data_IF_071817979254
#
_entry.id   IF_071817979254
#
_cell.length_a   1.000
_cell.length_b   1.000
_cell.length_c   1.000
_cell.angle_alpha   90.00
_cell.angle_beta   90.00
_cell.angle_gamma   90.00
#
_symmetry.space_group_name_H-M   'P 1'
#
loop_
_entity.id
_entity.type
_entity.pdbx_description
1 polymer ?
#
# COMPACT_ATOMS: atom_id res chain seq x y z
N UNK A 1 0.78 14.74 0.08
CA UNK A 1 -0.77 14.68 -0.31
C UNK A 1 -1.02 13.72 -1.73
N UNK A 2 -0.32 13.80 -2.82
CA UNK A 2 -0.18 12.76 -4.16
C UNK A 2 -0.40 11.47 -3.52
N UNK A 3 0.56 10.65 -2.33
CA UNK A 3 -0.06 9.25 -2.04
C UNK A 3 -1.06 8.91 -1.81
N UNK A 4 -2.34 9.76 -0.85
CA UNK A 4 -3.47 9.83 -0.31
C UNK A 4 -4.04 9.98 -1.49
N UNK A 5 -4.05 10.82 -3.12
CA UNK A 5 -4.65 10.83 -4.30
C UNK A 5 -4.62 9.49 -4.95
N UNK A 6 -3.24 9.11 -5.14
CA UNK A 6 -3.61 7.81 -5.84
C UNK A 6 -3.81 6.36 -4.69
N UNK A 7 -3.96 6.56 -3.70
CA UNK A 7 -5.03 5.31 -2.69
C UNK A 7 -6.23 5.66 -2.92
N UNK A 8 -6.98 7.37 -3.24
CA UNK A 8 -8.30 7.19 -3.41
C UNK A 8 -8.81 6.63 -4.79
N UNK A 9 -7.58 7.03 -5.98
CA UNK A 9 -7.99 6.62 -6.89
C UNK A 9 -8.58 4.79 -6.59
N UNK A 10 -7.70 4.19 -6.41
CA UNK A 10 -7.53 3.14 -6.02
C UNK A 10 -9.06 2.64 -5.10
N UNK A 11 -9.66 3.70 -4.25
CA UNK A 11 -10.92 3.61 -3.62
C UNK A 11 -12.40 3.73 -4.26
N UNK A 12 -12.30 4.58 -5.30
CA UNK A 12 -13.14 4.44 -6.27
C UNK A 12 -14.19 3.78 -6.67
N UNK A 13 -12.97 2.27 -6.90
CA UNK A 13 -13.53 1.20 -7.46
C UNK A 13 -14.41 0.61 -6.22
N UNK A 14 -13.88 0.21 -5.05
CA UNK A 14 -14.45 0.07 -3.80
C UNK A 14 -15.89 0.53 -3.36
N UNK A 15 -15.51 2.08 -3.61
CA UNK A 15 -16.74 2.91 -3.59
C UNK A 15 -17.96 2.40 -4.52
N UNK A 16 -17.63 2.42 -5.73
CA UNK A 16 -18.70 2.38 -7.12
C UNK A 16 -19.75 0.77 -6.95
N UNK A 17 -18.93 -0.17 -6.04
CA UNK A 17 -19.62 -1.23 -6.09
C UNK A 17 -20.13 -1.31 -4.46
N UNK A 18 -20.46 -0.34 -3.92
CA UNK A 18 -21.00 0.04 -2.70
C UNK A 18 -20.68 -0.21 -1.58
N UNK A 19 -19.12 -0.64 -1.78
CA UNK A 19 -18.05 -0.96 -0.60
C UNK A 19 -17.71 0.51 0.16
N UNK A 20 -17.20 0.18 1.37
CA UNK A 20 -15.97 0.97 2.07
C UNK A 20 -14.64 0.18 2.76
N UNK A 21 -13.60 1.03 2.27
CA UNK A 21 -12.61 0.41 2.78
C UNK A 21 -11.84 1.29 3.18
N UNK A 22 -11.75 1.22 4.65
CA UNK A 22 -10.46 1.52 5.70
C UNK A 22 -9.17 0.94 5.80
N UNK A 23 -9.09 -0.48 4.94
CA UNK A 23 -7.93 -1.58 5.37
C UNK A 23 -7.18 -1.02 4.59
N UNK A 24 -6.86 -0.20 3.73
CA UNK A 24 -5.88 0.81 2.97
C UNK A 24 -4.47 1.15 3.94
N UNK A 25 -5.00 1.72 4.95
CA UNK A 25 -3.86 2.55 5.80
C UNK A 25 -3.14 1.25 6.94
N UNK A 26 -3.89 0.22 7.16
CA UNK A 26 -3.09 -1.36 7.43
C UNK A 26 -2.51 -2.20 6.74
N UNK A 27 -3.01 -2.27 5.41
CA UNK A 27 -1.98 -2.66 3.90
C UNK A 27 -0.88 -2.06 4.09
N UNK A 28 -1.35 -0.70 3.70
CA UNK A 28 0.19 0.41 3.61
C UNK A 28 1.08 0.38 4.72
N UNK A 29 0.53 -0.09 5.42
CA UNK A 29 1.40 0.05 6.96
C UNK A 29 2.50 -1.78 6.73
N UNK A 30 1.97 -2.68 6.51
CA UNK A 30 2.27 -3.86 6.26
C UNK A 30 3.37 -4.22 5.55
N UNK A 31 2.60 -3.69 4.04
CA UNK A 31 2.77 -4.05 2.68
C UNK A 31 4.62 -2.98 2.54
N UNK A 32 4.64 -2.11 3.52
CA UNK A 32 5.62 -0.90 3.49
C UNK A 32 6.46 -1.58 4.22
N UNK A 33 6.46 -2.18 5.53
CA UNK A 33 7.26 -2.83 6.31
C UNK A 33 8.01 -4.03 5.71
N UNK A 34 6.94 -4.92 4.80
CA UNK A 34 7.38 -6.25 4.15
C UNK A 34 8.64 -5.57 3.13
N UNK A 35 8.39 -4.54 2.26
CA UNK A 35 9.57 -4.08 1.43
C UNK A 35 10.63 -3.58 1.85
N UNK A 36 10.50 -2.71 3.30
CA UNK A 36 11.65 -2.52 4.09
C UNK A 36 12.19 -3.69 4.29
N UNK A 37 11.85 -4.87 4.55
CA UNK A 37 12.27 -5.87 5.18
C UNK A 37 12.76 -6.55 4.21
N UNK A 38 12.64 -7.13 2.93
CA UNK A 38 12.72 -7.70 1.85
C UNK A 38 13.94 -7.01 1.12
N UNK A 39 14.02 -5.48 1.21
CA UNK A 39 14.88 -4.82 0.55
C UNK A 39 16.42 -4.82 1.30
N UNK A 40 15.91 -4.82 2.68
CA UNK A 40 17.29 -5.30 3.71
C UNK A 40 18.19 -6.50 3.52
N UNK A 41 17.46 -7.64 3.13
CA UNK A 41 17.54 -8.96 2.55
C UNK A 41 18.33 -9.11 1.42
N UNK A 42 18.60 -7.64 0.68
CA UNK A 42 19.46 -7.59 -0.46
C UNK A 42 18.46 -8.19 -1.60
N UNK A 43 17.77 -8.38 -1.56
CA UNK A 43 16.39 -8.56 -2.77
C UNK A 43 16.66 -7.06 -3.47
N UNK A 44 16.67 -7.76 -4.90
CA UNK A 44 16.56 -6.52 -5.50
C UNK A 44 15.39 -5.90 -5.94
N UNK A 45 15.27 -4.23 -6.08
CA UNK A 45 13.93 -3.61 -5.74
C UNK A 45 12.79 -4.19 -6.84
N UNK A 46 13.06 -4.04 -8.34
CA UNK A 46 12.32 -5.17 -9.02
C UNK A 46 11.30 -6.47 -8.12
N UNK A 47 12.22 -6.80 -7.78
CA UNK A 47 11.45 -8.06 -7.44
C UNK A 47 10.84 -7.78 -5.94
N UNK A 48 11.60 -7.00 -5.25
CA UNK A 48 10.71 -6.74 -3.92
C UNK A 48 9.31 -5.79 -4.49
N UNK A 49 9.19 -5.24 -5.37
CA UNK A 49 7.78 -4.20 -5.56
C UNK A 49 6.73 -5.68 -6.46
N UNK A 50 7.24 -6.39 -7.33
CA UNK A 50 6.86 -7.81 -7.54
C UNK A 50 6.04 -8.37 -6.11
N UNK A 51 7.22 -8.80 -5.21
CA UNK A 51 6.53 -9.54 -4.01
C UNK A 51 5.47 -8.55 -3.29
N UNK A 52 5.58 -7.44 -3.24
CA UNK A 52 4.66 -6.51 -2.25
C UNK A 52 3.36 -6.34 -2.86
N UNK A 53 3.59 -6.52 -4.53
CA UNK A 53 2.33 -6.57 -5.00
C UNK A 53 1.42 -7.33 -4.29
N UNK A 54 1.94 -8.43 -4.74
CA UNK A 54 1.30 -10.29 -4.36
C UNK A 54 0.80 -9.96 -3.20
N UNK A 55 1.60 -9.43 -2.10
CA UNK A 55 1.23 -9.43 -0.63
C UNK A 55 0.03 -8.98 -0.82
N UNK A 56 0.12 -7.65 -1.18
CA UNK A 56 -1.48 -6.47 -1.16
C UNK A 56 -2.59 -7.07 -1.87
N UNK A 57 -1.91 -7.59 -2.97
CA UNK A 57 -3.34 -8.42 -3.74
C UNK A 57 -3.72 -9.62 -2.51
N UNK A 58 -3.02 -10.55 -2.09
CA UNK A 58 -3.47 -11.28 -1.18
C UNK A 58 -4.71 -10.88 0.10
N UNK A 59 -3.88 -9.68 0.69
CA UNK A 59 -4.87 -9.33 1.66
C UNK A 59 -5.96 -8.83 1.57
N UNK A 60 -5.87 -7.69 0.10
CA UNK A 60 -7.13 -7.27 -0.36
C UNK A 60 -8.14 -8.61 -0.42
N UNK A 61 -7.89 -9.46 -1.21
CA UNK A 61 -8.46 -10.66 -1.48
C UNK A 61 -9.13 -11.24 -0.43
N UNK A 62 -8.40 -10.98 0.76
CA UNK A 62 -8.71 -11.76 2.23
C UNK A 62 -9.75 -10.89 2.68
N UNK A 63 -10.07 -9.37 2.58
CA UNK A 63 -11.05 -8.62 2.69
C UNK A 63 -12.19 -8.86 1.99
N UNK A 64 -11.78 -9.21 0.53
CA UNK A 64 -12.88 -9.38 -0.81
C UNK A 64 -13.97 -10.80 -0.14
N UNK A 65 -12.90 -11.71 0.36
CA UNK A 65 -13.87 -13.45 0.23
C UNK A 65 -14.63 -13.41 1.97
N UNK A 66 -14.00 -12.77 2.47
CA UNK A 66 -14.79 -12.37 4.18
C UNK A 66 -16.03 -11.84 3.89
N UNK A 67 -16.12 -10.63 2.89
CA UNK A 67 -17.09 -9.71 2.67
C UNK A 67 -17.92 -10.68 1.95
N UNK A 68 -17.65 -11.34 1.02
CA UNK A 68 -18.62 -12.10 0.05
C UNK A 68 -19.35 -13.14 0.39
N UNK A 69 -18.12 -14.19 1.48
CA UNK A 69 -18.85 -15.38 2.19
C UNK A 69 -18.90 -15.45 3.70
N UNK A 70 -18.36 -14.25 4.29
CA UNK A 70 -19.14 -14.12 5.44
C UNK A 70 -20.46 -13.27 5.27
N UNK A 71 -21.26 -12.56 4.26
CA UNK A 71 -22.01 -12.02 4.20
C UNK A 71 -22.00 -10.80 5.47
N UNK A 72 -21.04 -10.20 5.97
CA UNK A 72 -20.44 -9.00 6.78
C UNK A 72 -20.57 -7.49 6.20
N UNK A 73 -20.69 -6.90 6.82
CA UNK A 73 -20.59 -5.27 6.25
C UNK A 73 -19.19 -4.89 5.86
N UNK A 74 -18.73 -4.40 4.81
CA UNK A 74 -17.69 -4.17 4.04
C UNK A 74 -16.99 -3.16 5.72
N UNK A 75 -17.37 -2.54 5.54
CA UNK A 75 -16.96 -1.65 6.87
C UNK A 75 -16.50 -2.39 8.30
N UNK A 76 -16.90 -3.12 8.33
CA UNK A 76 -16.64 -3.81 9.74
C UNK A 76 -15.41 -4.62 9.33
N UNK A 77 -15.16 -5.26 8.60
CA UNK A 77 -14.14 -6.28 8.00
C UNK A 77 -12.67 -5.66 7.71
N UNK A 78 -13.36 -4.48 7.20
CA UNK A 78 -12.14 -3.51 6.51
C UNK A 78 -11.37 -2.49 7.60
N UNK A 79 -12.31 -2.43 9.00
CA UNK A 79 -11.85 -1.55 9.98
C UNK A 79 -11.10 -2.96 11.00
N UNK A 80 -11.43 -4.22 11.00
CA UNK A 80 -10.80 -5.08 12.09
C UNK A 80 -9.58 -5.26 10.71
N UNK A 81 -9.65 -5.77 9.74
CA UNK A 81 -8.35 -6.23 9.03
C UNK A 81 -7.31 -4.96 9.30
N UNK A 82 -8.14 -3.92 9.08
CA UNK A 82 -7.31 -2.75 9.24
C UNK A 82 -5.89 -2.98 10.63
N UNK A 83 -6.50 -2.50 11.57
CA UNK A 83 -6.16 -3.30 13.57
C UNK A 83 -5.32 -4.12 13.09
N UNK A 84 -5.90 -5.72 12.27
CA UNK A 84 -4.93 -6.73 12.23
C UNK A 84 -3.44 -6.40 11.51
N UNK A 85 -3.70 -5.68 10.28
CA UNK A 85 -2.53 -5.66 9.67
C UNK A 85 -1.69 -4.47 10.59
N UNK A 86 -2.28 -3.63 11.02
CA UNK A 86 -1.39 -2.57 11.53
C UNK A 86 -0.64 -3.72 12.85
N UNK A 87 -1.26 -4.23 13.64
CA UNK A 87 -0.60 -4.98 14.71
C UNK A 87 0.22 -6.24 14.52
N UNK A 88 -0.28 -6.62 13.28
CA UNK A 88 1.19 -7.42 12.42
C UNK A 88 2.38 -6.98 12.09
N UNK A 89 1.94 -5.59 11.59
CA UNK A 89 2.92 -4.58 10.89
C UNK A 89 4.13 -4.75 12.12
N UNK A 90 3.49 -3.67 13.54
CA UNK A 90 3.96 -3.68 14.96
C UNK A 90 4.90 -4.76 15.10
N UNK A 91 4.85 -6.15 15.37
CA UNK A 91 5.09 -6.81 15.69
C UNK A 91 6.39 -7.36 14.88
N UNK A 92 5.97 -7.42 13.57
CA UNK A 92 7.16 -7.38 12.37
C UNK A 92 8.38 -6.28 12.93
N UNK A 93 8.10 -4.74 13.25
CA UNK A 93 9.12 -3.89 13.43
C UNK A 93 9.54 -3.96 14.96
N UNK A 94 9.06 -4.54 15.57
CA UNK A 94 9.12 -4.35 17.38
C UNK A 94 8.65 -2.91 17.76
N UNK A 95 8.02 -2.40 16.86
CA UNK A 95 7.33 -0.70 17.08
C UNK A 95 8.49 0.46 16.62
N UNK A 96 9.07 -0.21 15.95
CA UNK A 96 10.48 0.97 15.37
C UNK A 96 9.99 0.84 13.98
N UNK A 97 10.66 2.59 13.49
CA UNK A 97 10.36 2.67 12.36
C UNK A 97 11.86 1.64 11.41
N UNK A 98 11.57 1.27 10.15
CA UNK A 98 12.65 0.26 9.08
C UNK A 98 12.84 1.37 8.51
N UNK A 99 13.87 1.82 7.98
CA UNK A 99 14.42 2.38 7.07
C UNK A 99 14.51 1.72 5.85
N UNK A 100 13.83 2.42 4.24
CA UNK A 100 14.48 1.95 3.30
C UNK A 100 15.59 2.09 2.79
N UNK A 101 16.49 0.92 2.77
CA UNK A 101 17.78 1.45 2.29
C UNK A 101 18.14 1.78 0.97
N UNK A 102 17.02 1.45 -0.27
CA UNK A 102 17.07 1.63 -1.46
C UNK A 102 17.15 3.12 -2.04
N UNK A 103 18.67 3.18 -1.97
CA UNK A 103 18.50 4.84 -2.92
C UNK A 103 17.73 4.71 -4.02
N UNK A 104 17.62 4.22 -4.71
CA UNK A 104 16.54 4.37 -5.95
C UNK A 104 15.15 4.33 -5.87
N UNK A 105 14.82 3.29 -4.37
CA UNK A 105 13.36 3.50 -4.39
C UNK A 105 12.91 4.80 -3.99
N UNK A 106 13.87 5.28 -2.84
CA UNK A 106 13.54 6.71 -2.70
C UNK A 106 13.65 8.09 -3.59
N UNK A 107 14.32 7.74 -4.29
CA UNK A 107 14.59 8.53 -5.55
C UNK A 107 13.15 8.45 -6.56
N UNK A 108 12.49 7.30 -6.88
CA UNK A 108 11.53 6.93 -7.48
C UNK A 108 10.36 7.08 -7.00
N UNK A 109 10.26 6.51 -5.77
CA UNK A 109 8.67 6.56 -5.36
C UNK A 109 8.73 7.30 -3.66
N UNK A 110 9.73 8.12 -3.40
CA UNK A 110 9.77 8.37 -2.12
C UNK A 110 9.77 10.26 -2.56
N UNK A 111 10.41 10.72 -2.38
CA UNK A 111 10.95 12.16 -1.97
C UNK A 111 11.94 12.87 -3.57
N UNK A 112 12.44 11.95 -4.33
CA UNK A 112 13.13 12.44 -4.96
C UNK A 112 12.31 13.45 -6.36
N UNK A 113 13.64 14.16 -6.75
CA UNK A 113 13.00 15.67 -7.98
C UNK A 113 13.58 14.89 -9.27
N UNK A 114 12.57 14.40 -10.03
CA UNK A 114 12.88 14.56 -11.05
C UNK A 114 13.01 15.98 -11.52
N UNK A 115 13.95 16.38 -12.51
CA UNK A 115 14.63 17.33 -13.25
C UNK A 115 14.93 18.69 -12.20
N UNK A 116 14.75 18.36 -10.72
CA UNK A 116 15.47 19.03 -10.25
C UNK A 116 14.26 19.59 -9.58
N UNK A 117 13.17 19.92 -10.24
CA UNK A 117 11.58 20.42 -10.09
C UNK A 117 10.27 20.38 -9.23
N UNK A 118 10.25 18.50 -9.88
CA UNK A 118 8.69 18.10 -10.06
C UNK A 118 9.27 16.65 -9.02
N UNK A 119 8.81 16.49 -8.09
CA UNK A 119 8.44 15.12 -6.94
C UNK A 119 7.94 14.22 -7.92
N UNK A 120 8.42 13.36 -7.80
CA UNK A 120 8.44 12.10 -8.70
C UNK A 120 6.84 11.51 -8.58
N UNK A 121 6.46 11.41 -6.84
CA UNK A 121 5.09 10.96 -6.76
C UNK A 121 3.65 11.73 -7.60
N UNK A 122 3.97 13.12 -7.94
CA UNK A 122 3.62 13.89 -8.51
C UNK A 122 3.09 13.38 -9.71
N UNK A 123 3.84 12.85 -10.32
CA UNK A 123 4.24 12.36 -12.19
C UNK A 123 3.33 10.67 -11.96
N UNK A 124 3.56 10.18 -10.99
CA UNK A 124 2.84 8.93 -10.80
C UNK A 124 1.19 9.22 -10.63
N UNK A 125 0.97 10.19 -9.94
CA UNK A 125 -0.50 10.89 -9.53
C UNK A 125 -0.79 11.33 -11.16
N UNK A 126 -0.54 11.91 -11.72
CA UNK A 126 -0.78 12.30 -12.95
C UNK A 126 -1.13 11.62 -14.41
N UNK A 127 0.15 10.43 -14.45
CA UNK A 127 -0.12 9.16 -15.01
C UNK A 127 -1.84 8.42 -14.47
N UNK A 128 -1.72 8.47 -13.21
CA UNK A 128 -2.94 7.23 -12.78
C UNK A 128 -4.25 7.93 -13.28
N UNK A 129 -4.41 9.57 -13.16
CA UNK A 129 -5.53 10.32 -13.54
C UNK A 129 -5.82 10.52 -14.81
N UNK A 130 -4.56 11.29 -15.93
CA UNK A 130 -4.52 11.62 -16.81
C UNK A 130 -5.28 10.28 -17.83
N UNK A 131 -4.88 8.71 -17.08
CA UNK A 131 -5.36 7.38 -18.51
C UNK A 131 -6.71 7.14 -18.17
N UNK A 132 -7.63 7.61 -17.43
CA UNK A 132 -8.98 7.36 -17.51
C UNK A 132 -10.02 8.85 -18.43
#
# INVERSE_FOLDING_TARGET
MSYVAITAFGMTFVITLGGLDLSVGGTAAIVGVSLALILGMGVPLVLAIILCLIIAMILGSINGVIVVKGKIEPFLVTLATMNIYRGVALVFTGGRPVPIVSEIFVQIFGNGLLFNVIPAPILIMAVFFGST
#
